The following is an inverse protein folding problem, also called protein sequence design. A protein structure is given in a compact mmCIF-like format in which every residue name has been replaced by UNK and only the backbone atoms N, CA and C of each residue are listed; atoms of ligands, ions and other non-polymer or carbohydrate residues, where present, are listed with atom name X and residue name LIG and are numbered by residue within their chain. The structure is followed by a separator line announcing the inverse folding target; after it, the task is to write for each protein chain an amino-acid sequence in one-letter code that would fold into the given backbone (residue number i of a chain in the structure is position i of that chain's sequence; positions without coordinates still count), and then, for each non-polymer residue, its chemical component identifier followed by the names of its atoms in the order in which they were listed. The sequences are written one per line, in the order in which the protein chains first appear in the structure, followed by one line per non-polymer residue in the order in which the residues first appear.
data_IF_075513685234
#
_entry.id   IF_075513685234
#
_cell.length_a   1.000
_cell.length_b   1.000
_cell.length_c   1.000
_cell.angle_alpha   90.00
_cell.angle_beta   90.00
_cell.angle_gamma   90.00
#
_symmetry.space_group_name_H-M   'P 1'
#
loop_
_entity.id
_entity.type
_entity.pdbx_description
1 polymer ?
#
# COMPACT_ATOMS: atom_id res chain seq x y z
N UNK A 1 -6.50 -17.86 -32.13
CA UNK A 1 -5.61 -18.06 -32.79
C UNK A 1 -5.66 -19.07 -33.42
N UNK A 2 -6.26 -20.23 -33.18
CA UNK A 2 -5.82 -21.56 -33.97
C UNK A 2 -7.00 -22.01 -35.32
N UNK A 3 -8.00 -21.25 -35.31
CA UNK A 3 -9.00 -20.64 -36.09
C UNK A 3 -8.40 -20.36 -37.15
N UNK A 4 -7.70 -19.20 -36.78
CA UNK A 4 -7.34 -18.20 -37.65
C UNK A 4 -5.93 -18.57 -38.94
N UNK A 5 -5.17 -19.50 -37.83
CA UNK A 5 -3.86 -19.76 -38.37
C UNK A 5 -3.80 -20.10 -39.58
N UNK A 6 -5.03 -21.56 -40.42
CA UNK A 6 -4.51 -21.69 -41.65
C UNK A 6 -4.60 -20.41 -42.65
N UNK A 7 -5.22 -19.38 -42.23
CA UNK A 7 -5.25 -18.12 -42.99
C UNK A 7 -4.45 -17.20 -43.27
N UNK A 8 -3.57 -17.13 -41.55
CA UNK A 8 -2.48 -16.45 -41.64
C UNK A 8 -1.42 -16.82 -42.43
N UNK A 9 -1.22 -17.89 -42.71
CA UNK A 9 -0.12 -19.04 -43.15
C UNK A 9 -0.24 -18.70 -44.71
N UNK A 10 -1.21 -18.14 -45.32
CA UNK A 10 -1.54 -17.63 -46.45
C UNK A 10 -0.99 -16.43 -46.94
N UNK A 11 -1.13 -15.35 -46.34
CA UNK A 11 -1.44 -13.96 -46.51
C UNK A 11 -1.38 -13.26 -45.82
N UNK A 12 -0.05 -12.39 -45.85
CA UNK A 12 0.70 -11.73 -45.02
C UNK A 12 0.01 -10.70 -44.13
N UNK A 13 -1.14 -10.01 -44.70
CA UNK A 13 -1.80 -9.34 -44.35
C UNK A 13 -2.74 -9.45 -43.14
N UNK A 14 -3.02 -9.31 -42.20
CA UNK A 14 -4.30 -9.27 -41.33
C UNK A 14 -5.59 -9.25 -41.95
N UNK A 15 -6.09 -8.40 -42.30
CA UNK A 15 -7.02 -7.84 -42.69
C UNK A 15 -7.63 -8.97 -43.98
N UNK A 16 -6.51 -9.21 -44.70
CA UNK A 16 -7.23 -9.86 -45.93
C UNK A 16 -7.51 -11.45 -45.02
N UNK A 17 -6.21 -11.76 -44.44
CA UNK A 17 -6.59 -13.25 -43.72
C UNK A 17 -8.13 -13.32 -43.12
N UNK A 18 -7.93 -12.53 -42.40
CA UNK A 18 -9.70 -12.05 -41.45
C UNK A 18 -10.69 -12.37 -42.45
N UNK A 19 -11.17 -11.53 -43.36
CA UNK A 19 -11.78 -11.51 -44.70
C UNK A 19 -11.75 -12.91 -45.31
N UNK A 20 -10.82 -13.44 -45.71
CA UNK A 20 -10.91 -14.73 -45.98
C UNK A 20 -11.83 -16.06 -45.12
N UNK A 21 -11.34 -15.82 -43.36
CA UNK A 21 -11.96 -16.63 -42.60
C UNK A 21 -13.19 -16.67 -42.43
N UNK A 22 -13.70 -15.19 -42.94
CA UNK A 22 -15.09 -15.04 -42.71
C UNK A 22 -16.21 -15.26 -44.14
N UNK A 23 -14.95 -15.28 -45.11
CA UNK A 23 -15.93 -15.81 -46.27
C UNK A 23 -15.75 -17.41 -46.61
N UNK A 24 -14.93 -18.09 -45.92
CA UNK A 24 -15.23 -19.18 -45.12
C UNK A 24 -15.91 -19.44 -44.53
N UNK A 25 -16.82 -18.63 -43.69
CA UNK A 25 -17.37 -19.48 -42.49
C UNK A 25 -17.06 -19.31 -41.76
N UNK A 26 -15.63 -19.40 -41.07
CA UNK A 26 -15.20 -19.97 -40.21
C UNK A 26 -15.80 -18.37 -38.56
N UNK A 27 -15.73 -19.60 -37.55
CA UNK A 27 -16.20 -18.60 -36.65
C UNK A 27 -15.12 -17.69 -36.01
N UNK A 28 -15.30 -16.28 -35.81
CA UNK A 28 -14.66 -15.32 -35.67
C UNK A 28 -14.26 -15.19 -34.01
N UNK A 29 -15.95 -15.38 -33.29
CA UNK A 29 -16.24 -14.98 -31.88
C UNK A 29 -14.92 -16.27 -31.06
N UNK A 30 -14.88 -16.00 -29.84
CA UNK A 30 -14.17 -16.62 -29.15
C UNK A 30 -14.65 -16.19 -27.67
N UNK A 31 -14.89 -16.94 -26.75
CA UNK A 31 -14.90 -16.77 -24.88
C UNK A 31 -13.30 -17.14 -24.35
N UNK A 32 -13.00 -16.75 -23.61
CA UNK A 32 -12.06 -17.04 -22.63
C UNK A 32 -12.67 -17.29 -21.10
N UNK A 33 -11.93 -18.16 -20.88
CA UNK A 33 -12.07 -18.78 -19.11
C UNK A 33 -10.97 -19.13 -18.56
N UNK A 34 -10.92 -18.59 -17.63
CA UNK A 34 -9.79 -18.78 -16.77
C UNK A 34 -10.38 -19.43 -15.38
N UNK A 35 -9.70 -20.56 -14.75
CA UNK A 35 -9.83 -20.85 -13.23
C UNK A 35 -8.73 -20.78 -12.51
N UNK A 36 -9.16 -20.07 -10.98
CA UNK A 36 -8.11 -19.82 -10.22
C UNK A 36 -7.69 -21.40 -9.26
N UNK A 37 -6.98 -22.10 -9.95
CA UNK A 37 -6.51 -23.20 -9.40
C UNK A 37 -5.55 -23.51 -8.53
N UNK A 38 -5.06 -24.34 -7.76
CA UNK A 38 -4.55 -24.35 -6.78
C UNK A 38 -4.51 -23.88 -5.07
N UNK A 39 -5.50 -23.59 -4.76
CA UNK A 39 -6.00 -23.43 -3.69
C UNK A 39 -7.01 -24.65 -2.87
N UNK A 40 -5.97 -24.88 -1.63
CA UNK A 40 -6.60 -25.71 -0.68
C UNK A 40 -6.83 -25.89 0.75
N UNK A 41 -6.75 -24.62 1.00
CA UNK A 41 -7.32 -24.10 2.88
C UNK A 41 -8.59 -24.37 2.81
N UNK A 42 -8.45 -24.90 3.55
CA UNK A 42 -10.35 -25.05 4.59
C UNK A 42 -10.22 -25.16 6.29
N UNK A 43 -10.95 -23.92 6.68
CA UNK A 43 -10.63 -23.23 8.10
C UNK A 43 -11.28 -24.29 8.96
N UNK A 44 -12.03 -25.87 8.43
CA UNK A 44 -12.32 -26.45 9.80
C UNK A 44 -11.26 -27.19 10.09
N UNK A 45 -10.08 -27.38 9.13
CA UNK A 45 -8.98 -27.95 9.47
C UNK A 45 -7.58 -26.84 10.03
N UNK A 46 -7.29 -25.70 9.41
CA UNK A 46 -6.87 -24.79 9.58
C UNK A 46 -5.68 -24.60 9.40
N UNK A 47 -5.48 -25.83 8.34
CA UNK A 47 -4.43 -25.97 7.04
C UNK A 47 -4.67 -26.25 5.80
N UNK A 48 -3.58 -26.05 4.48
CA UNK A 48 -3.38 -25.84 3.54
C UNK A 48 -3.23 -24.49 2.93
N UNK A 49 -3.11 -24.56 1.17
CA UNK A 49 -2.39 -23.74 0.92
C UNK A 49 -3.68 -22.64 0.15
N UNK A 50 -3.70 -21.39 1.06
CA UNK A 50 -4.65 -20.65 1.02
C UNK A 50 -4.17 -19.46 -0.30
N UNK A 51 -3.03 -19.12 -0.33
CA UNK A 51 -2.85 -18.73 -1.54
C UNK A 51 -2.10 -18.97 -2.57
N UNK A 52 -2.08 -18.86 -4.24
CA UNK A 52 -0.76 -19.24 -5.10
C UNK A 52 0.20 -18.64 -5.45
N UNK A 53 0.32 -17.20 -4.63
CA UNK A 53 1.68 -16.83 -4.66
C UNK A 53 1.68 -15.75 -3.67
N UNK A 54 2.98 -15.29 -3.62
CA UNK A 54 3.14 -14.15 -2.51
C UNK A 54 3.48 -13.16 -2.98
N UNK A 55 3.31 -12.35 -2.61
CA UNK A 55 4.40 -10.25 -3.21
C UNK A 55 5.23 -10.37 -1.47
N UNK A 56 6.21 -9.97 -1.93
CA UNK A 56 7.56 -9.48 -1.29
C UNK A 56 7.90 -8.31 -1.46
N UNK A 57 8.27 -7.42 -0.58
CA UNK A 57 8.97 -6.41 -0.82
C UNK A 57 9.72 -5.85 0.92
N UNK A 58 10.55 -5.02 0.72
CA UNK A 58 10.62 -3.81 1.74
C UNK A 58 10.74 -2.56 1.21
N UNK A 59 10.04 -1.64 2.69
CA UNK A 59 10.42 -0.06 2.74
C UNK A 59 11.42 0.14 3.42
N UNK A 60 12.18 1.51 3.25
CA UNK A 60 12.63 2.23 4.20
C UNK A 60 12.46 3.54 4.01
N UNK A 61 12.16 4.40 5.37
CA UNK A 61 12.04 5.54 5.43
C UNK A 61 12.02 6.19 6.42
N UNK A 62 12.29 7.86 6.14
CA UNK A 62 13.38 9.05 6.95
C UNK A 62 12.37 9.85 6.99
N UNK A 63 12.31 10.75 7.95
CA UNK A 63 11.29 11.31 8.49
C UNK A 63 12.01 12.32 9.32
N UNK A 64 11.44 13.66 9.18
CA UNK A 64 11.52 14.79 9.98
C UNK A 64 10.52 15.56 10.95
N UNK A 65 10.24 15.50 12.37
CA UNK A 65 9.60 15.58 13.39
C UNK A 65 9.66 16.79 13.91
N UNK A 66 8.80 17.81 13.97
CA UNK A 66 8.75 19.31 14.77
C UNK A 66 8.23 18.83 16.02
N UNK A 67 8.75 18.71 17.05
CA UNK A 67 8.89 18.11 18.40
C UNK A 67 7.60 19.19 18.96
N UNK A 68 8.19 20.47 18.63
CA UNK A 68 6.70 22.12 19.51
C UNK A 68 5.74 21.69 18.70
N UNK A 69 5.36 21.33 17.42
CA UNK A 69 4.27 21.53 16.71
C UNK A 69 3.61 20.26 16.48
N UNK A 70 4.43 19.00 16.46
CA UNK A 70 4.08 17.68 15.57
C UNK A 70 3.70 17.41 14.76
N UNK A 71 4.42 18.73 13.83
CA UNK A 71 4.64 18.41 12.01
C UNK A 71 5.25 17.76 11.87
N UNK A 72 5.32 17.39 10.35
CA UNK A 72 6.47 16.20 10.34
C UNK A 72 6.23 16.04 8.61
N UNK A 73 7.93 15.72 7.94
CA UNK A 73 7.85 15.84 6.54
C UNK A 73 8.23 14.54 6.42
N UNK A 74 8.50 13.91 5.21
CA UNK A 74 9.39 12.76 4.69
C UNK A 74 10.42 13.02 3.85
N UNK A 75 11.70 13.21 4.18
CA UNK A 75 12.59 13.25 4.05
C UNK A 75 12.74 12.46 2.13
N UNK A 76 12.50 11.03 2.51
CA UNK A 76 13.25 10.10 2.10
C UNK A 76 12.51 9.06 1.74
N UNK A 77 11.59 8.02 1.27
CA UNK A 77 11.15 7.12 1.34
C UNK A 77 11.89 5.67 -0.02
N UNK A 78 12.14 4.90 0.31
CA UNK A 78 12.60 3.91 -0.72
C UNK A 78 11.80 2.64 -0.90
N UNK A 79 11.75 2.20 -1.68
CA UNK A 79 10.42 0.67 -1.66
C UNK A 79 11.28 -0.46 -2.65
N UNK A 80 11.62 -1.67 -2.26
CA UNK A 80 11.99 -2.68 -3.34
C UNK A 80 11.08 -3.72 -3.35
N UNK A 81 9.99 -3.64 -4.21
CA UNK A 81 8.81 -4.51 -4.27
C UNK A 81 9.51 -5.85 -5.47
N UNK A 82 8.80 -7.37 -4.85
CA UNK A 82 8.75 -8.09 -6.22
C UNK A 82 7.38 -8.18 -6.94
N UNK A 83 7.54 -7.84 -8.48
CA UNK A 83 6.36 -7.75 -9.17
C UNK A 83 6.35 -9.08 -9.88
N UNK A 84 7.29 -10.01 -9.88
CA UNK A 84 7.47 -10.77 -10.89
C UNK A 84 8.07 -9.94 -11.92
N UNK A 85 7.69 -10.54 -12.87
CA UNK A 85 7.78 -10.19 -14.56
C UNK A 85 6.88 -9.13 -14.53
N UNK A 86 7.44 -7.64 -14.43
CA UNK A 86 5.76 -6.63 -14.64
C UNK A 86 5.43 -6.71 -16.34
N UNK A 87 4.05 -7.30 -16.35
CA UNK A 87 3.64 -6.69 -17.32
C UNK A 87 3.77 -5.33 -18.35
N UNK A 88 3.53 -4.35 -17.04
CA UNK A 88 3.82 -2.58 -17.71
C UNK A 88 4.48 -1.80 -16.51
N UNK A 89 5.30 -2.03 -16.55
CA UNK A 89 6.06 -1.15 -15.69
C UNK A 89 5.41 0.19 -14.86
N UNK A 90 5.70 1.12 -16.11
CA UNK A 90 4.99 2.33 -15.55
C UNK A 90 3.00 1.96 -14.79
N UNK A 91 2.56 1.26 -15.47
CA UNK A 91 1.33 1.19 -14.48
C UNK A 91 1.49 0.54 -12.94
N UNK A 92 2.76 -0.22 -12.57
CA UNK A 92 3.17 -0.69 -11.75
C UNK A 92 3.59 -0.11 -10.69
N UNK A 93 4.96 1.02 -10.90
CA UNK A 93 5.03 2.24 -10.96
C UNK A 93 3.99 2.78 -10.39
N UNK A 94 2.82 3.36 -10.80
CA UNK A 94 1.84 4.60 -10.61
C UNK A 94 0.76 3.36 -9.15
N UNK A 95 0.68 2.31 -9.22
CA UNK A 95 0.17 1.38 -8.46
C UNK A 95 0.65 1.59 -6.81
N UNK A 96 2.24 1.37 -7.23
CA UNK A 96 3.30 1.39 -6.00
C UNK A 96 3.17 2.73 -5.36
N UNK A 97 2.91 3.82 -6.07
CA UNK A 97 3.10 4.92 -5.47
C UNK A 97 1.89 5.72 -4.75
N UNK A 98 0.51 5.35 -5.51
CA UNK A 98 -0.82 5.32 -5.12
C UNK A 98 -0.82 4.48 -4.05
N UNK A 99 -0.71 3.57 -3.54
CA UNK A 99 -1.15 2.32 -2.50
C UNK A 99 -0.08 2.89 -1.19
N UNK A 100 1.32 2.66 -1.93
CA UNK A 100 2.26 3.64 -0.16
C UNK A 100 1.41 5.25 0.27
N UNK A 101 1.07 6.16 -0.88
CA UNK A 101 1.09 7.06 -0.71
C UNK A 101 -0.85 7.11 0.49
N UNK A 102 -1.68 6.41 -0.03
CA UNK A 102 -2.69 6.05 0.57
C UNK A 102 -2.67 5.01 1.76
N UNK A 103 -1.41 4.43 2.55
CA UNK A 103 -0.77 4.16 3.38
C UNK A 103 -0.34 4.94 4.48
N UNK A 104 0.28 5.92 4.06
CA UNK A 104 0.68 7.78 4.64
C UNK A 104 -0.63 7.98 4.63
N UNK A 105 -1.28 8.04 4.15
CA UNK A 105 -2.63 8.51 4.98
C UNK A 105 -3.01 8.36 5.91
N UNK A 106 -2.90 6.74 5.78
CA UNK A 106 -3.74 6.35 6.81
C UNK A 106 -2.87 5.94 8.25
N UNK A 107 -1.49 5.89 8.23
CA UNK A 107 -0.53 6.13 9.11
C UNK A 107 -0.53 7.53 9.81
N UNK A 108 -1.40 8.86 8.96
CA UNK A 108 -0.71 9.72 9.67
C UNK A 108 -1.57 10.91 9.62
N UNK A 109 -2.66 10.88 8.79
CA UNK A 109 -3.34 12.23 8.14
C UNK A 109 -4.71 12.15 8.60
N UNK A 110 -5.14 10.76 8.11
CA UNK A 110 -6.75 10.10 7.70
C UNK A 110 -7.39 9.44 9.07
N UNK A 111 -7.49 10.78 10.23
CA UNK A 111 -8.23 10.34 11.19
C UNK A 111 -9.61 10.54 11.18
N UNK A 112 -10.74 9.31 11.21
CA UNK A 112 -11.69 9.11 11.53
C UNK A 112 -12.38 9.36 12.56
N UNK A 113 -12.92 10.87 13.27
CA UNK A 113 -13.47 11.51 14.66
C UNK A 113 -15.09 10.97 14.41
N UNK A 114 -15.64 10.16 15.23
CA UNK A 114 -16.92 9.49 15.35
C UNK A 114 -17.27 9.97 17.18
N UNK A 115 -18.71 10.36 17.23
CA UNK A 115 -18.83 10.06 19.05
C UNK A 115 -19.07 8.89 18.91
N UNK A 116 -18.09 8.33 20.17
CA UNK A 116 -18.20 7.23 20.49
C UNK A 116 -17.89 7.75 22.25
N UNK A 117 -18.06 6.56 23.52
CA UNK A 117 -18.61 6.80 24.76
C UNK A 117 -16.70 6.82 25.59
N UNK A 118 -15.62 7.15 24.89
CA UNK A 118 -14.19 6.86 24.93
C UNK A 118 -13.49 7.51 24.60
N UNK A 119 -13.00 8.26 23.20
CA UNK A 119 -12.38 8.79 22.79
C UNK A 119 -12.75 10.25 22.42
N UNK A 120 -14.01 10.47 21.83
CA UNK A 120 -14.82 11.73 20.93
C UNK A 120 -15.96 11.64 21.55
N UNK A 121 -15.87 11.73 23.30
CA UNK A 121 -17.36 12.08 23.85
C UNK A 121 -18.60 13.47 23.57
N UNK A 122 -17.45 14.29 22.97
CA UNK A 122 -17.67 16.03 22.59
C UNK A 122 -18.65 16.05 21.19
N UNK A 123 -18.19 14.97 20.26
CA UNK A 123 -19.47 14.48 19.26
C UNK A 123 -20.93 13.66 19.49
N UNK A 124 -21.72 13.75 19.07
CA UNK A 124 -22.96 12.86 19.16
C UNK A 124 -22.76 11.44 18.98
N UNK A 125 -23.06 10.49 19.72
CA UNK A 125 -22.72 8.96 19.86
C UNK A 125 -23.20 8.76 18.56
N UNK A 126 -22.61 8.08 17.71
CA UNK A 126 -23.02 7.58 15.77
C UNK A 126 -22.89 8.49 15.23
N UNK A 127 -22.68 9.77 15.41
CA UNK A 127 -22.04 10.39 14.19
C UNK A 127 -20.90 10.52 13.67
N UNK A 128 -20.72 10.93 12.83
CA UNK A 128 -19.03 11.16 11.89
C UNK A 128 -18.68 12.24 11.45
N UNK A 129 -18.18 12.85 12.24
CA UNK A 129 -18.01 14.32 12.52
C UNK A 129 -16.94 14.87 10.70
N UNK A 130 -15.94 13.74 10.84
CA UNK A 130 -14.84 13.80 9.35
C UNK A 130 -15.82 13.32 8.06
N UNK A 131 -17.39 13.52 8.12
CA UNK A 131 -17.76 13.51 6.75
C UNK A 131 -17.44 14.21 5.59
N UNK A 132 -16.62 14.52 5.40
CA UNK A 132 -16.24 15.22 4.00
C UNK A 132 -14.15 15.69 3.92
N UNK A 133 -13.59 16.45 2.56
CA UNK A 133 -12.43 16.77 2.59
C UNK A 133 -12.17 18.38 3.31
N UNK A 134 -13.36 19.10 3.70
CA UNK A 134 -13.17 19.85 4.76
C UNK A 134 -12.76 19.15 6.10
N UNK A 135 -12.73 18.08 6.60
CA UNK A 135 -12.27 17.62 8.12
C UNK A 135 -11.34 15.96 8.04
N UNK A 136 -12.09 15.56 6.78
CA UNK A 136 -11.28 14.04 6.42
C UNK A 136 -9.98 14.67 5.62
N UNK A 137 -8.82 14.41 6.01
CA UNK A 137 -7.64 15.07 5.04
C UNK A 137 -7.32 13.73 4.86
N UNK A 138 -7.02 13.69 3.49
CA UNK A 138 -6.36 12.38 2.98
C UNK A 138 -4.54 13.24 2.10
N UNK A 139 -3.68 12.27 1.97
CA UNK A 139 -2.46 12.78 1.43
C UNK A 139 -2.57 14.24 0.31
N UNK A 140 -1.55 15.29 0.18
CA UNK A 140 -1.95 15.88 -0.77
C UNK A 140 -0.64 15.95 -1.50
N UNK A 141 0.03 16.50 -2.34
CA UNK A 141 1.37 16.53 -2.99
C UNK A 141 2.15 17.22 -1.98
N UNK A 142 1.81 18.21 -0.64
CA UNK A 142 2.92 18.37 0.26
C UNK A 142 3.44 17.11 1.08
N UNK A 143 2.73 16.06 0.98
CA UNK A 143 2.94 14.87 1.87
C UNK A 143 3.84 13.92 1.12
N UNK A 144 3.84 14.05 0.19
CA UNK A 144 5.06 13.28 -0.93
C UNK A 144 6.46 13.41 -0.66
N UNK A 145 6.94 12.25 -0.13
CA UNK A 145 8.18 12.15 -0.18
C UNK A 145 9.26 12.74 -1.20
N UNK A 146 10.24 13.76 -0.25
CA UNK A 146 11.16 14.56 -1.04
C UNK A 146 11.93 13.98 -2.05
N UNK A 147 12.34 13.01 -1.39
CA UNK A 147 13.07 11.31 -2.50
C UNK A 147 12.17 10.37 -2.66
N UNK A 148 11.57 10.02 -3.57
CA UNK A 148 10.96 8.63 -3.66
C UNK A 148 11.71 7.79 -4.49
N UNK A 149 12.19 6.49 -3.92
CA UNK A 149 12.67 5.58 -4.93
C UNK A 149 11.89 4.50 -4.68
N UNK A 150 11.49 4.12 -5.82
CA UNK A 150 11.14 2.38 -6.08
C UNK A 150 11.99 1.35 -7.32
N UNK A 151 12.15 0.29 -6.42
CA UNK A 151 12.97 0.06 -7.29
C UNK A 151 11.90 -1.54 -7.48
N UNK A 152 12.37 -2.73 -8.97
CA UNK A 152 12.06 -3.83 -8.90
C UNK A 152 12.68 -4.82 -7.87
N UNK A 153 12.38 -5.81 -7.57
CA UNK A 153 13.17 -7.09 -7.32
C UNK A 153 13.75 -8.14 -8.43
N UNK A 154 14.59 -7.96 -9.04
CA UNK A 154 15.46 -8.79 -10.03
C UNK A 154 15.18 -10.21 -10.13
N UNK A 155 14.57 -10.75 -11.56
CA UNK A 155 15.13 -11.88 -11.39
C UNK A 155 13.90 -12.37 -10.71
N UNK A 156 12.54 -11.85 -10.51
CA UNK A 156 11.34 -12.02 -9.20
C UNK A 156 10.35 -13.21 -10.82
N UNK A 157 10.32 -14.47 -10.71
CA UNK A 157 9.78 -15.26 -11.77
C UNK A 157 8.79 -15.71 -11.06
N UNK A 158 7.31 -15.71 -12.01
CA UNK A 158 6.23 -16.27 -11.42
C UNK A 158 5.29 -17.28 -11.97
N UNK A 159 6.40 -18.86 -12.82
CA UNK A 159 5.71 -19.64 -13.70
C UNK A 159 4.35 -19.86 -13.71
N UNK A 160 3.68 -19.75 -12.96
CA UNK A 160 2.33 -20.29 -12.54
C UNK A 160 1.24 -18.94 -12.45
N UNK A 161 1.84 -17.97 -13.25
CA UNK A 161 1.22 -17.07 -13.53
C UNK A 161 0.88 -16.21 -14.87
N UNK A 162 0.41 -15.36 -15.23
CA UNK A 162 0.44 -15.12 -16.57
C UNK A 162 1.60 -14.23 -17.22
N UNK A 163 2.52 -14.30 -18.03
CA UNK A 163 3.70 -14.32 -17.90
C UNK A 163 5.24 -13.89 -16.80
N UNK A 164 4.75 -14.34 -15.78
CA UNK A 164 5.70 -14.56 -14.70
C UNK A 164 5.77 -13.25 -13.92
N UNK A 165 4.07 -12.77 -13.99
CA UNK A 165 4.20 -11.81 -12.95
C UNK A 165 3.27 -11.62 -11.95
N UNK A 166 3.18 -11.06 -10.97
CA UNK A 166 2.08 -10.37 -9.80
C UNK A 166 1.92 -9.33 -9.44
N UNK A 167 0.26 -9.52 -8.86
CA UNK A 167 0.19 -8.56 -8.42
C UNK A 167 0.43 -7.54 -7.26
N UNK A 168 0.76 -6.42 -7.53
CA UNK A 168 1.31 -5.39 -7.05
C UNK A 168 0.82 -4.11 -6.58
N UNK A 169 -0.58 -4.21 -6.42
CA UNK A 169 -1.75 -2.44 -5.95
C UNK A 169 -2.09 -2.84 -4.69
N UNK A 170 -2.24 -3.80 -3.83
CA UNK A 170 -1.97 -3.56 -2.45
C UNK A 170 -0.98 -3.59 -1.65
N UNK A 171 0.31 -4.42 -2.01
CA UNK A 171 1.00 -4.61 -0.98
C UNK A 171 1.90 -3.18 -0.32
N UNK A 172 2.03 -2.25 -1.03
CA UNK A 172 2.61 -0.89 -0.83
C UNK A 172 1.97 0.16 0.20
N UNK A 173 0.47 -0.65 0.28
CA UNK A 173 -0.07 -0.23 1.52
C UNK A 173 0.37 -0.69 2.77
N UNK A 174 0.69 -1.56 2.52
CA UNK A 174 1.40 -1.99 4.20
C UNK A 174 2.89 -1.69 4.59
N UNK A 175 3.75 -1.18 3.35
CA UNK A 175 4.84 -1.23 3.25
C UNK A 175 4.60 0.29 4.14
N UNK A 176 3.80 1.37 3.57
CA UNK A 176 3.85 2.61 4.32
C UNK A 176 4.08 2.95 5.56
N UNK A 177 4.25 1.39 6.33
CA UNK A 177 4.21 1.50 7.85
C UNK A 177 6.21 1.71 8.01
N UNK A 178 6.61 1.87 7.56
CA UNK A 178 7.91 2.15 7.53
C UNK A 178 8.29 3.68 8.03
N UNK A 179 7.08 4.66 7.45
CA UNK A 179 7.16 6.15 7.54
C UNK A 179 6.39 6.32 9.31
N UNK A 180 5.22 5.91 9.42
CA UNK A 180 4.60 5.54 10.77
C UNK A 180 5.54 5.08 11.91
N UNK A 181 6.47 4.06 11.89
CA UNK A 181 7.83 3.44 12.71
C UNK A 181 9.03 4.94 12.52
N UNK A 182 9.12 4.89 11.53
CA UNK A 182 10.07 6.02 11.84
C UNK A 182 9.99 7.43 12.35
N UNK A 183 8.53 7.57 12.43
CA UNK A 183 7.94 8.99 13.18
C UNK A 183 7.89 8.35 14.71
N UNK A 184 7.99 7.22 14.84
CA UNK A 184 8.03 6.47 16.16
C UNK A 184 9.18 6.77 16.90
N UNK A 185 10.21 6.23 15.86
CA UNK A 185 11.52 6.26 16.15
C UNK A 185 12.41 7.34 16.51
N UNK A 186 11.86 8.81 15.37
CA UNK A 186 12.22 9.83 16.13
C UNK A 186 11.70 10.48 16.98
N UNK A 187 10.72 9.82 17.84
CA UNK A 187 10.08 10.23 19.04
C UNK A 187 10.99 10.06 20.48
N UNK A 188 11.21 9.08 20.16
CA UNK A 188 12.19 8.04 21.24
C UNK A 188 13.35 8.92 22.20
N UNK A 189 13.69 9.90 21.39
CA UNK A 189 14.96 10.50 22.32
C UNK A 189 14.39 11.54 23.24
N UNK A 190 13.09 11.93 22.47
CA UNK A 190 12.11 13.36 23.72
C UNK A 190 11.41 12.45 24.77
N UNK A 191 11.25 11.71 24.60
CA UNK A 191 10.79 10.37 25.71
C UNK A 191 11.92 10.20 26.90
N UNK A 192 13.07 9.88 26.60
CA UNK A 192 14.36 9.55 27.23
C UNK A 192 15.07 10.50 27.91
N UNK A 193 15.09 11.78 27.23
CA UNK A 193 15.34 13.05 27.72
C UNK A 193 14.44 13.69 29.11
N UNK A 194 13.17 13.57 28.46
CA UNK A 194 12.82 13.84 29.69
C UNK A 194 12.78 12.98 31.29
N UNK A 195 12.57 11.66 30.50
CA UNK A 195 12.59 10.60 31.96
C UNK A 195 14.16 10.58 32.82
N UNK A 196 15.48 10.99 32.24
CA UNK A 196 16.28 11.37 33.16
C UNK A 196 16.19 12.45 34.16
N UNK A 197 15.20 13.24 33.39
CA UNK A 197 15.07 14.58 34.35
C UNK A 197 13.79 14.20 35.37
N UNK A 198 13.21 13.03 35.01
CA UNK A 198 11.80 12.58 36.14
C UNK A 198 12.99 10.99 36.74
N UNK A 199 13.08 11.55 37.90
CA UNK A 199 14.00 10.70 38.74
C UNK A 199 12.89 9.10 39.08
N UNK A 200 11.44 9.06 38.37
CA UNK A 200 10.88 8.00 38.67
C UNK A 200 10.44 6.86 37.15
N UNK A 201 10.98 5.75 37.99
CA UNK A 201 10.28 4.55 37.36
C UNK A 201 8.72 4.33 36.83
N UNK A 202 8.86 4.83 35.09
CA UNK A 202 7.91 4.63 34.39
C UNK A 202 7.99 3.97 32.58
N UNK A 203 8.24 2.45 32.59
CA UNK A 203 7.42 2.01 31.69
C UNK A 203 7.60 2.60 30.28
N UNK A 204 8.85 1.95 29.90
CA UNK A 204 8.86 2.25 28.40
C UNK A 204 8.01 1.48 27.41
N UNK A 205 7.63 0.32 28.21
CA UNK A 205 7.36 -1.17 27.79
C UNK A 205 5.41 -0.68 27.12
N UNK A 206 5.10 0.10 27.57
CA UNK A 206 3.50 0.49 27.04
C UNK A 206 3.18 1.99 26.10
N UNK A 207 3.67 2.61 25.84
CA UNK A 207 3.14 3.29 24.59
C UNK A 207 2.90 2.92 23.51
N UNK A 208 1.26 2.73 23.51
CA UNK A 208 0.59 1.62 22.56
C UNK A 208 0.39 2.89 21.72
N UNK A 209 1.26 3.19 20.58
CA UNK A 209 1.06 4.46 19.82
C UNK A 209 -0.64 3.93 18.60
N UNK A 210 -1.36 4.84 18.83
CA UNK A 210 -2.80 5.04 18.41
C UNK A 210 -2.63 5.60 16.90
N UNK A 211 -2.37 4.62 15.74
CA UNK A 211 -2.73 5.42 14.24
C UNK A 211 -4.29 6.12 14.00
N UNK A 212 -4.03 7.07 13.11
CA UNK A 212 -3.07 7.39 12.64
C UNK A 212 -2.30 8.12 13.51
N UNK A 213 -0.84 8.70 13.20
CA UNK A 213 -0.11 9.91 14.22
C UNK A 213 -0.32 10.83 13.43
N UNK A 214 -1.20 11.55 13.92
CA UNK A 214 -1.41 13.02 13.51
C UNK A 214 -0.53 14.24 14.65
N UNK A 215 -0.42 15.52 13.96
CA UNK A 215 0.21 16.34 14.43
C UNK A 215 0.05 16.16 16.04
N UNK A 216 -1.28 16.57 16.67
CA UNK A 216 -1.42 16.57 17.89
C UNK A 216 -1.12 15.43 18.65
N UNK A 217 -1.30 14.08 17.81
CA UNK A 217 -0.96 13.01 18.77
C UNK A 217 0.36 13.01 19.01
N UNK A 218 1.06 13.21 17.65
CA UNK A 218 2.47 13.80 17.74
C UNK A 218 3.22 14.53 18.80
N UNK A 219 2.46 15.63 19.04
CA UNK A 219 2.91 16.91 19.79
C UNK A 219 2.62 16.56 21.53
N UNK A 220 1.87 15.77 21.80
CA UNK A 220 1.22 15.05 23.12
C UNK A 220 2.33 14.10 23.33
N UNK A 221 2.73 13.31 22.48
CA UNK A 221 3.41 12.31 22.82
C UNK A 221 5.15 12.77 22.99
N UNK A 222 5.36 13.76 22.33
CA UNK A 222 6.24 14.74 22.48
C UNK A 222 6.52 14.91 23.94
N UNK A 223 5.82 15.12 24.53
CA UNK A 223 6.07 15.37 25.89
C UNK A 223 6.98 16.85 26.12
N UNK A 224 7.20 17.53 25.53
CA UNK A 224 8.17 18.70 25.63
C UNK A 224 7.28 19.88 26.54
N UNK A 225 7.78 20.45 27.47
CA UNK A 225 7.50 21.53 28.44
C UNK A 225 7.74 22.59 27.84
N UNK A 226 6.93 23.29 28.04
CA UNK A 226 6.65 25.16 27.06
C UNK A 226 6.55 25.46 28.58
#
# INVERSE_FOLDING_TARGET
MERIKPFLEKVENWNDAIMNAYNSQTNLSANGYTKYDGVTFTWEKGYGRAYKYHAYGCSAAMVEVDLLTGDHQILKSEILLDVGKSLNEALDIGQIEGGFMQGIGWLTTEDVLRGDKESNKWIQPGYVRTNGPGFYKIPTAGDLPHSFGIEFLENGRNPGNIYSSKACSESPVCLATSVGMAIIDALRPSQNGNNELNNNNSNFESCMFKFPMSAPRIRDLANTKL
#
